data_IF_897963618993
#
_entry.id   IF_897963618993
#
_cell.length_a   1.000
_cell.length_b   1.000
_cell.length_c   1.000
_cell.angle_alpha   90.00
_cell.angle_beta   90.00
_cell.angle_gamma   90.00
#
_symmetry.space_group_name_H-M   'P 1'
#
loop_
_entity.id
_entity.type
_entity.pdbx_description
1 polymer ?
#
# COMPACT_ATOMS: atom_id res chain seq x y z
N UNK A 1 -6.37 -29.07 -18.55
CA UNK A 1 -6.01 -30.41 -18.77
C UNK A 1 -4.41 -30.52 -18.47
N UNK A 2 -3.04 -29.86 -18.27
CA UNK A 2 -1.76 -29.79 -18.26
C UNK A 2 -2.05 -29.50 -16.68
N UNK A 3 -2.49 -28.63 -15.62
CA UNK A 3 -1.91 -28.44 -14.91
C UNK A 3 -3.10 -29.32 -13.80
N UNK A 4 -4.01 -30.28 -14.14
CA UNK A 4 -4.35 -31.64 -13.28
C UNK A 4 -3.38 -32.53 -13.41
N UNK A 5 -2.75 -32.56 -14.79
CA UNK A 5 -2.16 -34.12 -14.84
C UNK A 5 -0.69 -33.94 -14.10
N UNK A 6 -0.33 -32.78 -14.47
CA UNK A 6 0.76 -32.40 -13.52
C UNK A 6 1.00 -32.57 -12.10
N UNK A 7 -0.43 -31.77 -11.72
CA UNK A 7 -0.30 -31.93 -10.14
C UNK A 7 -0.40 -33.68 -9.70
N UNK A 8 -1.56 -34.10 -10.35
CA UNK A 8 -1.33 -35.91 -10.29
C UNK A 8 -0.11 -36.27 -10.66
N UNK A 9 0.60 -35.88 -11.60
CA UNK A 9 1.73 -37.43 -11.73
C UNK A 9 2.88 -36.66 -11.31
N UNK A 10 3.27 -35.78 -10.96
CA UNK A 10 4.25 -35.55 -10.56
C UNK A 10 4.34 -35.08 -9.11
N UNK A 11 3.10 -34.77 -8.31
CA UNK A 11 3.02 -34.42 -6.48
C UNK A 11 1.74 -35.45 -6.52
N UNK A 12 1.03 -36.24 -6.57
CA UNK A 12 0.20 -37.14 -6.44
C UNK A 12 -0.93 -36.70 -6.04
N UNK A 13 -1.21 -35.51 -6.32
CA UNK A 13 -2.48 -35.12 -5.61
C UNK A 13 -3.58 -35.41 -6.14
N UNK A 14 -4.53 -35.37 -5.63
CA UNK A 14 -5.95 -35.87 -5.98
C UNK A 14 -7.16 -34.04 -5.89
N UNK A 15 -6.79 -34.49 -7.60
CA UNK A 15 -7.44 -32.83 -7.82
C UNK A 15 -8.80 -33.35 -8.74
N UNK A 16 -9.72 -32.58 -7.81
CA UNK A 16 -11.39 -33.11 -8.66
C UNK A 16 -11.32 -31.73 -9.62
N UNK A 17 -11.50 -30.61 -9.62
CA UNK A 17 -11.72 -29.65 -10.98
C UNK A 17 -10.38 -28.54 -10.62
N UNK A 18 -10.15 -27.95 -11.53
CA UNK A 18 -9.46 -26.94 -11.99
C UNK A 18 -9.70 -25.75 -12.68
N UNK A 19 -10.11 -24.42 -11.84
CA UNK A 19 -10.63 -23.25 -12.53
C UNK A 19 -9.20 -22.53 -13.08
N UNK A 20 -9.15 -21.82 -14.05
CA UNK A 20 -8.37 -20.64 -14.82
C UNK A 20 -8.81 -19.23 -14.90
N UNK A 21 -8.14 -18.34 -14.63
CA UNK A 21 -8.64 -17.39 -14.80
C UNK A 21 -7.68 -16.57 -15.54
N UNK A 22 -7.20 -16.33 -16.90
CA UNK A 22 -6.22 -15.21 -17.66
C UNK A 22 -6.24 -13.60 -16.83
N UNK A 23 -5.07 -13.44 -16.38
CA UNK A 23 -4.99 -12.24 -15.29
C UNK A 23 -4.07 -11.22 -16.24
N UNK A 24 -4.11 -10.13 -16.41
CA UNK A 24 -3.53 -8.82 -17.37
C UNK A 24 -2.18 -8.62 -15.65
N UNK A 25 -1.65 -8.37 -16.32
CA UNK A 25 0.25 -7.56 -15.58
C UNK A 25 -0.52 -5.98 -14.90
N UNK A 26 0.08 -5.56 -14.41
CA UNK A 26 -0.33 -4.05 -13.95
C UNK A 26 0.23 -3.23 -15.11
N UNK A 27 -0.41 -2.71 -16.00
CA UNK A 27 -0.13 -1.50 -16.97
C UNK A 27 0.05 -0.18 -15.87
N UNK A 28 1.24 0.69 -16.27
CA UNK A 28 1.45 1.69 -15.76
C UNK A 28 2.17 2.68 -16.73
N UNK A 29 1.55 3.96 -16.72
CA UNK A 29 2.11 5.14 -17.70
C UNK A 29 2.94 6.06 -17.34
N UNK A 30 4.11 6.07 -17.90
CA UNK A 30 4.71 7.20 -17.79
C UNK A 30 5.48 8.01 -18.53
N UNK A 31 4.89 9.36 -19.30
CA UNK A 31 5.08 10.23 -20.19
C UNK A 31 4.16 9.44 -21.48
N UNK A 32 4.93 8.90 -22.64
CA UNK A 32 4.26 8.17 -23.88
C UNK A 32 5.03 7.03 -23.60
N UNK A 33 5.95 6.75 -22.19
CA UNK A 33 5.98 5.19 -22.49
C UNK A 33 5.13 4.20 -21.41
N UNK A 34 4.47 2.88 -21.87
CA UNK A 34 4.10 2.49 -21.08
C UNK A 34 5.07 1.09 -20.66
N UNK A 35 5.08 0.88 -19.11
CA UNK A 35 5.45 -0.09 -18.54
C UNK A 35 4.45 -1.02 -17.91
N UNK A 36 4.55 -2.63 -18.69
CA UNK A 36 4.00 -3.47 -18.05
C UNK A 36 4.49 -4.44 -17.34
N UNK A 37 3.87 -4.98 -16.14
CA UNK A 37 4.35 -6.10 -15.26
C UNK A 37 3.84 -7.34 -16.14
N UNK A 38 4.63 -8.18 -16.57
CA UNK A 38 4.30 -9.82 -17.04
C UNK A 38 2.79 -9.98 -16.85
N UNK A 39 1.48 -10.76 -17.96
CA UNK A 39 0.63 -11.06 -17.55
C UNK A 39 0.73 -12.69 -16.97
N UNK A 40 -0.01 -13.28 -16.45
CA UNK A 40 -0.21 -14.36 -15.28
C UNK A 40 -1.33 -15.24 -15.41
N UNK A 41 -1.50 -16.39 -15.32
CA UNK A 41 -2.57 -17.12 -15.32
C UNK A 41 -2.82 -17.35 -14.01
N UNK A 42 -3.79 -17.25 -13.07
CA UNK A 42 -4.45 -17.79 -11.94
C UNK A 42 -4.78 -19.40 -12.03
N UNK A 43 -5.09 -20.16 -11.12
CA UNK A 43 -5.39 -21.43 -11.16
C UNK A 43 -6.15 -21.77 -9.81
N UNK A 44 -7.64 -21.62 -9.74
CA UNK A 44 -8.27 -22.54 -8.78
C UNK A 44 -7.94 -23.46 -8.52
N UNK A 45 -7.55 -24.36 -7.85
CA UNK A 45 -7.60 -26.20 -7.73
C UNK A 45 -8.61 -26.47 -6.86
N UNK A 46 -9.33 -27.22 -7.08
CA UNK A 46 -10.31 -28.32 -6.26
C UNK A 46 -9.52 -29.50 -5.23
N UNK A 47 -8.95 -29.77 -4.07
CA UNK A 47 -8.86 -30.90 -4.06
C UNK A 47 -10.30 -32.20 -3.99
N UNK A 48 -9.51 -33.58 -3.82
CA UNK A 48 -10.54 -34.34 -3.32
C UNK A 48 -11.03 -34.57 -2.04
N UNK A 49 -9.34 -34.33 -1.30
CA UNK A 49 -9.43 -34.47 0.39
C UNK A 49 -8.50 -33.04 0.63
N UNK A 50 -9.08 -32.56 1.67
CA UNK A 50 -8.65 -31.47 2.32
C UNK A 50 -6.95 -31.54 2.74
N UNK A 51 -6.18 -30.88 2.52
CA UNK A 51 -4.39 -30.60 3.04
C UNK A 51 -4.71 -30.01 4.15
N UNK A 52 -4.03 -30.54 5.27
CA UNK A 52 -3.59 -29.85 6.22
C UNK A 52 -2.04 -29.28 6.12
N UNK A 53 -1.71 -27.71 6.45
CA UNK A 53 -0.63 -27.65 6.44
C UNK A 53 -0.31 -26.98 7.34
N UNK A 54 0.83 -27.42 8.15
CA UNK A 54 1.65 -27.04 9.52
C UNK A 54 1.85 -25.39 9.26
N UNK A 55 1.85 -24.72 10.58
CA UNK A 55 1.82 -23.20 10.86
C UNK A 55 3.03 -22.47 10.58
N UNK A 56 3.75 -23.00 10.83
CA UNK A 56 5.48 -23.12 10.68
C UNK A 56 5.93 -22.98 9.15
N UNK A 57 5.24 -23.55 8.21
CA UNK A 57 5.80 -23.95 6.99
C UNK A 57 6.35 -23.03 6.02
N UNK A 58 6.04 -21.56 6.51
CA UNK A 58 6.56 -20.25 6.38
C UNK A 58 6.38 -19.61 7.00
N UNK A 59 7.45 -18.30 6.85
CA UNK A 59 7.22 -17.18 8.31
C UNK A 59 6.09 -16.16 8.20
N UNK A 60 5.60 -16.19 7.88
CA UNK A 60 3.64 -15.52 7.23
C UNK A 60 3.51 -15.43 9.11
N UNK A 61 3.34 -16.80 9.59
CA UNK A 61 2.51 -16.27 11.11
C UNK A 61 3.40 -15.99 11.92
N UNK A 62 5.20 -15.88 11.89
CA UNK A 62 6.37 -15.04 12.58
C UNK A 62 5.84 -13.57 12.00
N UNK A 63 5.85 -13.21 10.74
CA UNK A 63 5.77 -11.75 10.07
C UNK A 63 4.90 -11.43 10.84
N UNK A 64 3.39 -11.59 11.12
CA UNK A 64 2.07 -11.83 11.49
C UNK A 64 2.27 -11.19 13.49
N UNK A 65 2.79 -12.35 13.77
CA UNK A 65 3.48 -12.20 15.23
C UNK A 65 4.13 -10.75 15.69
N UNK A 66 5.52 -10.68 14.15
CA UNK A 66 6.18 -9.63 14.82
C UNK A 66 5.54 -8.05 14.67
N UNK A 67 4.29 -7.89 13.60
CA UNK A 67 3.67 -6.96 13.42
C UNK A 67 2.51 -6.90 14.63
N UNK A 68 1.64 -7.53 15.04
CA UNK A 68 1.08 -7.33 16.50
C UNK A 68 2.09 -6.99 17.43
N UNK A 69 3.11 -7.67 17.86
CA UNK A 69 3.77 -7.01 19.13
C UNK A 69 4.30 -5.36 18.56
N UNK A 70 4.94 -5.16 17.37
CA UNK A 70 5.51 -3.66 17.24
C UNK A 70 4.03 -3.18 17.12
N UNK A 71 2.99 -3.23 16.97
CA UNK A 71 1.57 -2.25 17.25
C UNK A 71 1.23 -2.31 18.52
N UNK A 72 1.82 -2.97 19.50
CA UNK A 72 1.72 -3.07 21.11
C UNK A 72 2.71 -2.22 21.76
N UNK A 73 3.55 -2.77 21.28
CA UNK A 73 4.60 -1.04 21.50
C UNK A 73 4.87 0.32 21.31
N UNK A 74 4.05 0.53 20.20
CA UNK A 74 3.61 1.69 19.83
C UNK A 74 2.83 2.37 20.76
N UNK A 75 1.55 1.97 21.43
CA UNK A 75 1.06 2.44 22.25
C UNK A 75 1.25 2.61 23.50
N UNK A 76 2.61 2.30 24.02
CA UNK A 76 2.93 2.65 25.42
C UNK A 76 3.99 3.73 25.90
N UNK A 77 4.51 4.44 24.90
CA UNK A 77 5.68 5.22 24.89
C UNK A 77 4.79 6.90 25.02
N UNK A 78 3.93 6.59 26.48
CA UNK A 78 3.32 8.41 26.99
C UNK A 78 4.92 8.43 27.95
N UNK A 79 5.67 8.91 27.01
CA UNK A 79 6.80 9.55 27.35
C UNK A 79 6.70 11.58 27.55
N UNK A 80 7.06 11.85 28.51
CA UNK A 80 6.40 13.34 29.35
C UNK A 80 6.55 14.17 27.95
N UNK A 81 5.86 15.18 28.06
CA UNK A 81 5.23 16.49 27.70
C UNK A 81 7.11 17.43 28.10
N UNK A 82 8.07 17.54 27.31
CA UNK A 82 8.31 18.76 26.52
C UNK A 82 8.46 18.86 24.82
N UNK A 83 7.67 20.07 24.54
CA UNK A 83 7.55 20.55 23.30
C UNK A 83 9.10 20.32 22.69
N UNK A 84 8.76 19.48 21.19
CA UNK A 84 10.16 19.63 20.40
C UNK A 84 9.67 19.02 19.36
N UNK A 85 10.04 20.57 18.01
CA UNK A 85 9.34 20.02 17.32
C UNK A 85 9.53 19.16 16.28
N UNK A 86 7.93 18.97 16.04
CA UNK A 86 7.18 17.94 15.16
C UNK A 86 7.03 17.92 13.63
N UNK A 87 8.11 18.76 13.14
CA UNK A 87 7.54 18.54 11.44
C UNK A 87 8.92 19.17 10.69
N UNK A 88 9.54 18.66 9.60
CA UNK A 88 10.58 18.50 8.61
C UNK A 88 10.45 20.27 8.24
N UNK A 89 8.85 20.44 8.28
CA UNK A 89 9.01 22.18 7.78
C UNK A 89 9.30 22.99 8.79
N UNK A 90 9.84 22.73 9.91
CA UNK A 90 10.12 23.86 11.09
C UNK A 90 11.63 24.47 10.81
N UNK A 91 11.94 24.87 9.44
CA UNK A 91 13.42 24.88 9.77
C UNK A 91 13.37 26.26 9.54
N UNK A 92 13.96 27.70 10.70
CA UNK A 92 13.79 28.06 11.00
C UNK A 92 13.96 29.59 9.91
N UNK A 93 12.74 29.96 10.10
CA UNK A 93 13.14 31.38 9.03
C UNK A 93 13.42 32.38 9.61
N UNK A 94 14.93 32.40 10.10
CA UNK A 94 15.65 33.57 10.99
C UNK A 94 17.05 33.76 10.37
N UNK A 95 17.15 34.33 8.97
CA UNK A 95 18.82 35.13 8.70
C UNK A 95 17.74 36.30 7.98
N UNK A 96 18.50 37.21 7.54
CA UNK A 96 17.96 38.49 6.87
C UNK A 96 17.42 38.75 5.48
N UNK A 97 16.58 39.61 5.15
CA UNK A 97 16.77 40.53 3.98
C UNK A 97 15.50 41.29 3.64
N UNK A 98 14.72 42.22 3.84
CA UNK A 98 14.00 42.76 3.34
C UNK A 98 14.16 43.17 1.86
N UNK A 99 12.98 43.22 1.04
CA UNK A 99 12.97 43.62 -0.21
C UNK A 99 12.25 44.85 0.15
N UNK A 100 12.26 45.95 -1.05
CA UNK A 100 11.28 47.25 -0.35
C UNK A 100 9.73 47.31 -0.23
N UNK A 101 9.08 47.94 -0.11
CA UNK A 101 7.77 48.48 -0.13
C UNK A 101 7.59 49.04 -1.59
N UNK A 102 6.55 48.15 -2.04
CA UNK A 102 5.76 48.80 -3.12
C UNK A 102 4.54 49.16 -2.18
N UNK A 103 3.66 50.11 -2.62
CA UNK A 103 2.39 50.54 -2.16
C UNK A 103 1.50 50.21 -3.44
N UNK A 104 0.60 49.06 -3.15
CA UNK A 104 -0.64 48.47 -3.77
C UNK A 104 -1.71 47.82 -3.09
N UNK A 105 -2.75 48.53 -2.99
CA UNK A 105 -3.49 47.90 -2.22
C UNK A 105 -4.39 46.62 -3.20
N UNK A 106 -4.32 45.65 -2.75
CA UNK A 106 -5.75 44.59 -2.94
C UNK A 106 -5.66 43.80 -1.80
N UNK A 107 -6.94 44.01 -1.07
CA UNK A 107 -7.02 42.78 -0.44
C UNK A 107 -7.62 41.58 -1.13
N UNK A 108 -6.70 40.50 -0.44
CA UNK A 108 -7.23 39.06 -1.46
C UNK A 108 -7.22 38.27 -0.24
N UNK A 109 -8.53 37.67 -0.06
CA UNK A 109 -9.14 37.07 1.26
C UNK A 109 -8.22 35.88 1.63
N UNK A 110 -8.72 35.68 2.73
CA UNK A 110 -8.13 34.54 3.39
C UNK A 110 -7.81 33.23 2.51
N UNK A 111 -6.40 32.46 2.70
CA UNK A 111 -5.89 31.54 2.30
C UNK A 111 -6.64 30.47 3.03
N UNK A 112 -7.70 29.56 2.92
CA UNK A 112 -7.78 28.62 3.29
C UNK A 112 -6.35 27.16 2.81
N UNK A 113 -5.63 26.67 3.42
CA UNK A 113 -4.77 26.40 3.26
C UNK A 113 -5.26 24.57 2.40
N UNK A 114 -5.83 24.54 1.57
CA UNK A 114 -6.31 23.53 0.68
C UNK A 114 -4.65 22.37 0.67
N UNK A 115 -4.46 21.62 1.27
CA UNK A 115 -3.39 20.82 1.11
C UNK A 115 -3.54 19.96 0.18
N UNK A 116 -2.49 19.32 -0.77
CA UNK A 116 -2.55 18.78 -1.99
C UNK A 116 -3.63 17.70 -2.08
N UNK A 117 -3.81 17.08 -1.47
CA UNK A 117 -4.32 15.60 -1.28
C UNK A 117 -5.84 16.05 -1.21
N UNK A 118 -6.83 17.68 -0.82
CA UNK A 118 -7.99 17.91 -0.61
C UNK A 118 -8.85 17.60 -2.00
N UNK A 119 -8.18 16.60 -3.17
CA UNK A 119 -8.71 16.85 -4.24
C UNK A 119 -9.41 15.19 -4.17
N UNK A 120 -9.31 14.30 -3.39
CA UNK A 120 -10.20 12.94 -3.17
C UNK A 120 -11.89 13.27 -3.28
N UNK A 121 -12.05 13.73 -4.84
CA UNK A 121 -13.78 13.10 -5.06
C UNK A 121 -14.48 12.20 -4.20
N UNK A 122 -15.40 12.80 -3.31
CA UNK A 122 -16.09 11.56 -2.92
C UNK A 122 -16.72 10.88 -3.53
N UNK A 123 -16.83 9.26 -3.86
CA UNK A 123 -17.40 8.46 -4.52
C UNK A 123 -18.45 7.89 -3.31
N UNK A 124 -19.88 8.96 -4.11
CA UNK A 124 -21.02 8.68 -3.28
C UNK A 124 -22.03 9.35 -3.88
N UNK A 125 -23.27 7.79 -4.49
CA UNK A 125 -24.43 7.97 -5.33
C UNK A 125 -24.87 6.59 -6.00
N UNK A 126 -25.72 6.10 -5.35
CA UNK A 126 -26.87 5.57 -5.42
C UNK A 126 -26.99 5.13 -6.90
#
# INVERSE_FOLDING_TARGET
IEIKRVLEGLYGFEVDNVRTLNMEGKKKKRGGVVFAKPDYKKAYVTLKQPLSLPSNLFPIGLIEEEKAMSNKQSKSSIVNEQMKKTHWLDTDREDGSKPPKEDGADVIPEREKKFPWSYVKSWKQM
#
